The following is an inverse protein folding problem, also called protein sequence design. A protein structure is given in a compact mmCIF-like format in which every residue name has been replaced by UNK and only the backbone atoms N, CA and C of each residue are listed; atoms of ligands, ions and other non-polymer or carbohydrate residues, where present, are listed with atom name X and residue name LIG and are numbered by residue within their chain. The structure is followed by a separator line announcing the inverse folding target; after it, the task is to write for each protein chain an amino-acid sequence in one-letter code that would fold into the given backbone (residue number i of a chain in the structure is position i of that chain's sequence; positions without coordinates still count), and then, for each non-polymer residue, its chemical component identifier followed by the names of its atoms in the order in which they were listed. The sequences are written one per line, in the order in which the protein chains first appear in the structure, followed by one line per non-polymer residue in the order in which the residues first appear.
data_IF_551011379516
#
_entry.id   IF_551011379516
#
_cell.length_a   1.000
_cell.length_b   1.000
_cell.length_c   1.000
_cell.angle_alpha   90.00
_cell.angle_beta   90.00
_cell.angle_gamma   90.00
#
_symmetry.space_group_name_H-M   'P 1'
#
loop_
_entity.id
_entity.type
_entity.pdbx_description
1 polymer ?
#
# COMPACT_ATOMS: atom_id res chain seq x y z
N UNK A 1 -12.59 20.25 0.82
CA UNK A 1 -10.50 20.66 0.61
C UNK A 1 -9.94 19.57 1.15
N UNK A 2 -9.92 19.29 2.48
CA UNK A 2 -9.00 18.98 3.24
C UNK A 2 -8.78 17.52 2.69
N UNK A 3 -9.61 16.53 2.55
CA UNK A 3 -9.30 15.24 1.72
C UNK A 3 -8.71 14.88 0.31
N UNK A 4 -9.08 16.06 -0.10
CA UNK A 4 -8.06 16.13 -1.38
C UNK A 4 -7.14 16.36 -1.19
N UNK A 5 -6.53 17.28 0.03
CA UNK A 5 -5.14 17.56 0.14
C UNK A 5 -4.71 16.65 0.58
N UNK A 6 -5.06 15.69 1.74
CA UNK A 6 -4.89 14.47 2.43
C UNK A 6 -4.69 13.55 1.33
N UNK A 7 -5.16 13.23 0.21
CA UNK A 7 -5.39 12.18 -1.12
C UNK A 7 -3.93 12.68 -1.70
N UNK A 8 -3.71 14.02 -2.01
CA UNK A 8 -2.59 14.33 -3.26
C UNK A 8 -1.15 13.98 -1.99
N UNK A 9 -1.60 14.61 -0.79
CA UNK A 9 0.10 13.90 -0.33
C UNK A 9 0.13 12.57 0.19
N UNK A 10 -0.62 11.81 -0.05
CA UNK A 10 -0.14 9.90 -0.21
C UNK A 10 0.15 9.86 -1.52
N UNK A 11 -0.26 10.43 -2.37
CA UNK A 11 -0.09 10.04 -3.64
C UNK A 11 1.77 10.44 -3.85
N UNK A 12 2.09 11.81 -3.28
CA UNK A 12 2.91 12.30 -3.36
C UNK A 12 4.01 11.52 -2.65
N UNK A 13 3.79 11.08 -1.77
CA UNK A 13 4.38 10.09 -0.92
C UNK A 13 4.51 8.86 -1.89
N UNK A 14 3.58 8.04 -2.38
CA UNK A 14 3.92 7.05 -3.39
C UNK A 14 4.77 7.46 -4.07
N UNK A 15 4.46 8.79 -5.04
CA UNK A 15 5.83 8.95 -5.71
C UNK A 15 7.30 9.60 -5.47
N UNK A 16 7.07 9.90 -4.93
CA UNK A 16 8.35 10.00 -4.00
C UNK A 16 9.45 8.62 -3.31
N UNK A 17 8.22 7.62 -3.25
CA UNK A 17 9.20 6.55 -2.77
C UNK A 17 9.81 5.72 -3.74
N UNK A 18 8.57 6.02 -5.07
CA UNK A 18 9.31 5.10 -6.56
C UNK A 18 10.37 5.82 -7.25
N UNK A 19 10.87 7.00 -6.94
CA UNK A 19 11.55 8.15 -7.63
C UNK A 19 12.73 7.96 -6.33
N UNK A 20 12.96 7.47 -5.68
CA UNK A 20 13.67 7.05 -5.02
C UNK A 20 14.46 5.90 -4.61
N UNK A 21 13.67 4.52 -4.56
CA UNK A 21 14.07 3.41 -4.41
C UNK A 21 14.32 2.78 -5.57
N UNK A 22 13.15 3.49 -6.93
CA UNK A 22 13.51 2.60 -7.91
C UNK A 22 14.35 3.12 -9.06
N UNK A 23 14.30 5.04 -9.04
CA UNK A 23 15.11 5.77 -10.10
C UNK A 23 15.96 6.14 -9.62
N UNK A 24 16.51 5.99 -8.20
CA UNK A 24 17.75 6.79 -7.41
C UNK A 24 17.44 8.26 -7.23
N UNK A 25 16.12 8.45 -8.24
CA UNK A 25 16.74 10.33 -8.72
C UNK A 25 16.83 11.43 -7.52
N UNK A 26 15.76 10.84 -6.42
CA UNK A 26 15.94 12.14 -5.10
C UNK A 26 16.97 12.05 -4.40
N UNK A 27 18.57 11.03 -4.74
CA UNK A 27 19.72 11.17 -4.11
C UNK A 27 20.56 12.19 -5.11
N UNK A 28 20.73 11.55 -6.33
CA UNK A 28 20.90 12.73 -7.43
C UNK A 28 20.90 14.06 -7.33
N UNK A 29 19.35 14.38 -7.29
CA UNK A 29 19.02 15.47 -7.13
C UNK A 29 19.17 16.70 -6.04
N UNK A 30 19.58 15.98 -4.22
CA UNK A 30 19.75 16.54 -3.72
C UNK A 30 21.11 16.36 -2.77
N UNK A 31 21.75 15.50 -3.24
CA UNK A 31 23.50 15.28 -2.77
C UNK A 31 23.77 15.37 -3.51
N UNK A 32 24.78 16.25 -3.94
CA UNK A 32 26.09 16.61 -4.89
C UNK A 32 27.07 15.21 -4.72
N UNK A 33 27.23 14.59 -5.89
CA UNK A 33 28.26 13.32 -6.08
C UNK A 33 27.84 12.15 -5.72
N UNK A 34 26.19 11.91 -5.11
CA UNK A 34 25.69 10.48 -4.83
C UNK A 34 25.19 9.89 -5.98
N UNK A 35 25.09 10.25 -6.80
CA UNK A 35 24.79 9.85 -8.39
C UNK A 35 23.33 9.19 -8.48
N UNK A 36 23.29 8.04 -9.47
CA UNK A 36 21.89 7.35 -9.14
C UNK A 36 21.52 5.99 -8.29
N UNK A 37 22.26 6.72 -6.93
CA UNK A 37 21.87 5.88 -5.66
C UNK A 37 20.82 6.83 -4.78
N UNK A 38 20.19 5.48 -4.47
CA UNK A 38 18.82 5.83 -3.55
C UNK A 38 19.19 6.31 -1.93
N UNK A 39 18.34 6.93 -1.60
CA UNK A 39 18.25 7.60 -0.31
C UNK A 39 17.41 6.08 0.97
N UNK A 40 18.80 5.95 1.74
CA UNK A 40 18.12 5.02 2.76
C UNK A 40 17.39 5.82 4.07
N UNK A 41 16.15 6.07 4.18
CA UNK A 41 15.02 6.62 4.36
C UNK A 41 15.40 6.25 6.04
N UNK A 42 15.77 4.67 6.23
CA UNK A 42 15.49 4.64 7.37
C UNK A 42 16.80 5.10 8.51
N UNK A 43 17.92 5.30 7.68
CA UNK A 43 19.34 5.68 8.08
C UNK A 43 19.38 7.10 7.97
N UNK A 44 18.43 7.81 7.33
CA UNK A 44 18.51 9.33 7.12
C UNK A 44 17.85 9.90 8.55
N UNK A 45 16.99 8.85 9.47
CA UNK A 45 17.47 9.54 11.00
C UNK A 45 18.03 9.06 11.66
N UNK A 46 19.52 8.63 11.35
CA UNK A 46 20.53 8.89 11.82
C UNK A 46 20.95 10.06 11.90
N UNK A 47 21.95 10.73 13.60
CA UNK A 47 22.57 12.00 13.87
C UNK A 47 23.27 11.98 12.39
N UNK A 48 23.83 11.39 11.81
CA UNK A 48 25.27 11.34 11.31
C UNK A 48 25.14 10.86 9.74
N UNK A 49 23.59 11.55 9.05
CA UNK A 49 22.76 11.23 7.81
C UNK A 49 22.31 12.79 7.59
N UNK A 50 23.37 13.87 7.55
CA UNK A 50 22.71 14.78 6.93
C UNK A 50 23.76 15.19 5.62
N UNK A 51 23.03 16.29 4.78
CA UNK A 51 23.31 15.99 3.52
C UNK A 51 24.88 16.83 3.61
N UNK A 52 25.24 17.95 4.62
CA UNK A 52 26.87 18.16 4.73
C UNK A 52 27.52 17.27 4.47
N UNK A 53 27.07 16.03 5.44
CA UNK A 53 28.31 15.03 6.02
C UNK A 53 28.19 13.99 4.79
N UNK A 54 27.09 13.67 4.15
CA UNK A 54 27.37 12.55 2.85
C UNK A 54 28.05 12.97 1.80
N UNK A 55 27.55 14.23 1.14
CA UNK A 55 28.77 14.96 0.60
C UNK A 55 30.18 15.08 0.92
N UNK A 56 30.52 14.77 2.26
CA UNK A 56 32.09 15.03 2.52
C UNK A 56 32.23 13.20 2.61
N UNK A 57 31.36 12.41 3.17
CA UNK A 57 31.55 11.19 3.09
C UNK A 57 31.71 10.61 1.63
N UNK A 58 31.01 10.78 0.45
CA UNK A 58 31.15 10.87 -0.76
C UNK A 58 32.93 11.40 -1.58
N UNK A 59 32.96 12.22 -0.96
CA UNK A 59 34.39 13.15 -1.17
C UNK A 59 35.54 12.43 -1.09
N UNK A 60 35.10 11.09 0.05
CA UNK A 60 36.77 10.61 1.15
C UNK A 60 36.31 9.50 0.46
N UNK A 61 35.71 8.57 0.45
CA UNK A 61 35.55 7.02 0.14
C UNK A 61 34.77 6.98 -0.87
N UNK A 62 34.26 7.71 -1.56
CA UNK A 62 33.12 7.44 -3.23
C UNK A 62 31.71 7.10 -3.34
N UNK A 63 31.24 6.86 -1.47
CA UNK A 63 29.91 6.41 -1.22
C UNK A 63 29.58 7.14 0.36
N UNK A 64 28.18 7.32 0.41
CA UNK A 64 27.87 7.67 1.77
C UNK A 64 27.22 6.14 2.06
N UNK A 65 27.56 6.11 4.13
CA UNK A 65 26.45 5.05 4.43
C UNK A 65 25.04 5.09 4.26
N UNK A 66 24.92 6.53 4.08
CA UNK A 66 22.94 7.12 4.06
C UNK A 66 22.63 6.48 2.81
N UNK A 67 23.38 6.11 1.94
CA UNK A 67 23.06 5.48 0.39
C UNK A 67 22.94 3.87 0.20
N UNK A 68 22.33 3.63 -0.51
CA UNK A 68 21.83 2.16 -0.83
C UNK A 68 21.87 2.25 -2.34
N UNK A 69 22.11 1.18 -2.92
CA UNK A 69 22.20 0.37 -4.01
C UNK A 69 20.90 0.90 -4.67
N UNK A 70 20.39 1.37 -6.08
CA UNK A 70 19.35 1.42 -6.84
C UNK A 70 18.75 0.31 -7.47
N UNK A 71 17.53 0.43 -6.98
CA UNK A 71 16.13 -0.99 -7.34
C UNK A 71 15.73 -1.80 -5.90
N UNK A 72 16.96 -1.41 -5.14
CA UNK A 72 16.91 -2.31 -3.95
C UNK A 72 15.75 -1.69 -2.80
N UNK A 73 14.52 -2.60 -2.56
CA UNK A 73 14.01 -1.73 -1.73
C UNK A 73 13.99 -1.56 0.10
N UNK A 74 14.48 -1.13 0.29
CA UNK A 74 14.36 -1.14 2.09
C UNK A 74 12.68 -1.03 2.77
N UNK A 75 12.99 -1.33 3.97
CA UNK A 75 11.61 -1.94 4.79
C UNK A 75 10.94 -0.60 4.96
N UNK A 76 11.71 0.64 5.06
CA UNK A 76 11.28 2.01 5.31
C UNK A 76 10.33 2.61 3.91
N UNK A 77 11.20 2.18 2.98
CA UNK A 77 10.55 2.63 1.13
C UNK A 77 9.31 2.30 1.75
N UNK A 78 8.97 0.52 2.20
CA UNK A 78 7.89 -0.49 1.54
C UNK A 78 6.83 0.18 2.82
N UNK A 79 7.17 0.22 3.66
CA UNK A 79 5.82 0.97 4.84
C UNK A 79 5.87 2.31 4.52
N UNK A 80 6.02 3.95 3.68
CA UNK A 80 5.85 4.36 3.41
C UNK A 80 5.26 4.37 1.98
N UNK A 81 5.39 3.37 0.82
CA UNK A 81 4.20 3.23 0.04
C UNK A 81 3.03 2.37 0.41
N UNK A 82 3.38 1.56 1.34
CA UNK A 82 1.95 1.02 2.27
C UNK A 82 0.80 2.19 2.24
N UNK A 83 1.87 3.18 3.42
CA UNK A 83 1.02 4.13 4.25
C UNK A 83 0.48 5.39 3.31
N UNK A 84 1.40 5.79 1.85
CA UNK A 84 0.57 6.14 1.04
C UNK A 84 -0.34 5.71 0.24
N UNK A 85 -0.95 4.63 0.08
CA UNK A 85 -1.65 3.71 -0.21
C UNK A 85 -2.78 4.23 0.45
N UNK A 86 -2.50 3.60 1.49
CA UNK A 86 -3.59 3.64 2.73
C UNK A 86 -4.15 5.17 3.02
N UNK A 87 -3.70 6.10 2.60
CA UNK A 87 -3.62 7.60 2.76
C UNK A 87 -5.14 8.02 1.31
N UNK A 88 -4.21 8.04 0.29
CA UNK A 88 -5.33 7.62 -0.98
C UNK A 88 -6.39 7.01 -0.91
N UNK A 89 -6.51 5.68 -0.29
CA UNK A 89 -7.49 4.92 -0.38
C UNK A 89 -8.70 5.54 0.77
N UNK A 90 -8.05 5.72 2.27
CA UNK A 90 -9.04 6.68 3.04
C UNK A 90 -9.30 7.88 2.62
N UNK A 91 -8.51 8.58 1.43
CA UNK A 91 -8.65 10.23 1.05
C UNK A 91 -9.61 10.09 0.02
N UNK A 92 -10.16 8.65 -0.53
CA UNK A 92 -10.95 8.24 -2.14
C UNK A 92 -12.13 7.70 -1.66
N UNK A 93 -11.92 6.44 -0.75
CA UNK A 93 -13.33 5.35 -0.92
C UNK A 93 -13.39 5.49 0.53
N UNK A 94 -14.60 6.31 0.48
CA UNK A 94 -16.27 6.41 0.94
C UNK A 94 -16.78 5.13 1.08
N UNK A 95 -17.01 4.60 2.35
CA UNK A 95 -18.08 3.68 2.17
C UNK A 95 -19.47 4.04 1.64
N UNK A 96 -19.80 3.23 0.60
CA UNK A 96 -21.29 4.40 -0.50
C UNK A 96 -22.05 4.64 0.77
N UNK A 97 -22.15 5.56 1.14
CA UNK A 97 -23.72 6.05 1.84
C UNK A 97 -24.94 5.29 1.65
N UNK A 98 -25.36 5.17 -0.29
CA UNK A 98 -25.79 4.20 -1.06
C UNK A 98 -25.95 2.95 -0.43
N UNK A 99 -27.11 2.62 0.33
CA UNK A 99 -27.43 0.75 0.87
C UNK A 99 -27.16 0.11 -0.15
N UNK A 100 -27.70 0.09 -1.25
CA UNK A 100 -27.31 -0.30 -3.14
C UNK A 100 -25.84 -0.61 -3.45
N UNK A 101 -25.29 0.47 -3.30
CA UNK A 101 -24.00 0.36 -3.54
C UNK A 101 -22.53 -0.36 -2.72
N UNK A 102 -22.96 -0.29 -1.33
CA UNK A 102 -22.41 -1.06 -0.70
C UNK A 102 -22.92 -2.11 -0.44
N UNK A 103 -24.11 -2.83 -0.74
CA UNK A 103 -24.63 -4.58 -0.93
C UNK A 103 -23.36 -5.28 -1.93
N UNK A 104 -23.48 -3.88 -3.00
CA UNK A 104 -22.57 -4.43 -3.96
C UNK A 104 -21.10 -4.73 -4.05
N UNK A 105 -20.64 -3.53 -4.02
CA UNK A 105 -19.25 -3.59 -3.21
C UNK A 105 -19.25 -4.71 -2.41
N UNK A 106 -19.70 -5.09 -1.65
CA UNK A 106 -19.26 -6.19 -0.20
C UNK A 106 -19.73 -7.76 -1.44
N UNK A 107 -20.54 -7.51 -2.15
CA UNK A 107 -20.78 -8.97 -3.04
C UNK A 107 -19.30 -8.97 -3.64
N UNK A 108 -19.18 -8.05 -4.09
CA UNK A 108 -17.62 -7.74 -5.03
C UNK A 108 -16.37 -8.25 -3.92
N UNK A 109 -16.44 -7.85 -3.01
CA UNK A 109 -15.73 -8.03 -2.09
C UNK A 109 -15.22 -9.58 -1.24
N UNK A 110 -16.49 -10.04 -0.97
CA UNK A 110 -16.76 -11.47 -0.54
C UNK A 110 -16.18 -12.00 -1.77
N UNK A 111 -16.80 -11.76 -2.83
CA UNK A 111 -16.39 -13.21 -4.33
C UNK A 111 -14.95 -13.49 -4.41
N UNK A 112 -14.21 -11.89 -4.26
CA UNK A 112 -12.70 -11.78 -4.78
C UNK A 112 -12.05 -12.55 -3.54
N UNK A 113 -12.69 -11.65 -1.84
CA UNK A 113 -11.81 -12.74 -0.78
C UNK A 113 -12.45 -14.20 -0.84
N UNK A 114 -12.86 -14.62 -1.41
CA UNK A 114 -13.55 -16.22 -1.64
C UNK A 114 -12.77 -16.36 -2.74
N UNK A 115 -12.17 -16.08 -3.64
CA UNK A 115 -11.28 -16.33 -4.99
C UNK A 115 -10.04 -16.31 -4.15
N UNK A 116 -9.60 -15.29 -3.72
CA UNK A 116 -8.38 -15.18 -3.27
C UNK A 116 -7.63 -16.35 -2.14
N UNK A 117 -8.96 -16.90 -1.36
CA UNK A 117 -8.58 -17.41 -0.13
C UNK A 117 -8.56 -18.96 -0.67
N UNK A 118 -9.58 -19.33 -1.90
CA UNK A 118 -9.72 -19.98 -2.74
C UNK A 118 -8.16 -21.03 -3.65
N UNK A 119 -7.77 -19.87 -3.94
CA UNK A 119 -6.40 -19.88 -4.63
C UNK A 119 -5.44 -20.25 -3.52
N UNK A 120 -5.10 -19.73 -2.44
CA UNK A 120 -3.81 -19.95 -1.58
C UNK A 120 -4.49 -21.29 -0.50
N UNK A 121 -5.64 -22.06 -0.73
CA UNK A 121 -6.30 -23.31 -0.66
C UNK A 121 -5.32 -24.08 -1.88
N UNK A 122 -5.73 -24.26 -3.12
CA UNK A 122 -5.63 -24.57 -3.99
C UNK A 122 -4.22 -24.84 -4.11
N UNK A 123 -2.72 -23.66 -4.38
CA UNK A 123 -2.32 -23.69 -4.17
C UNK A 123 -1.23 -24.39 -3.61
N UNK A 124 -1.85 -24.51 -1.98
CA UNK A 124 -1.60 -25.96 -1.15
C UNK A 124 -1.54 -27.28 -1.88
N UNK A 125 -2.50 -27.44 -2.33
CA UNK A 125 -2.69 -28.87 -3.01
C UNK A 125 -2.09 -28.69 -4.90
N UNK A 126 -1.24 -28.00 -4.87
CA UNK A 126 -0.91 -28.26 -5.87
C UNK A 126 -1.65 -27.65 -7.69
N UNK A 127 -2.49 -27.76 -6.90
CA UNK A 127 -3.60 -28.03 -8.44
C UNK A 127 -3.99 -27.13 -9.25
N UNK A 128 -2.80 -25.91 -8.72
CA UNK A 128 -3.12 -24.60 -9.95
C UNK A 128 -1.60 -24.74 -11.00
N UNK A 129 -2.58 -24.21 -12.27
CA UNK A 129 -1.13 -24.12 -12.96
C UNK A 129 0.09 -23.50 -12.61
N UNK A 130 1.29 -23.85 -13.33
CA UNK A 130 2.54 -23.20 -13.06
C UNK A 130 2.83 -21.87 -13.24
N UNK A 131 2.02 -21.13 -14.06
CA UNK A 131 2.08 -19.94 -14.33
C UNK A 131 1.47 -19.15 -12.71
N UNK A 132 0.52 -19.71 -12.36
CA UNK A 132 -0.57 -19.21 -10.90
C UNK A 132 -0.02 -19.49 -9.81
N UNK A 133 1.02 -20.39 -9.46
CA UNK A 133 1.68 -21.25 -8.00
C UNK A 133 2.24 -19.71 -7.23
N UNK A 134 2.38 -19.87 -6.23
CA UNK A 134 3.28 -19.42 -5.35
C UNK A 134 4.87 -19.06 -5.68
N UNK A 135 5.53 -19.63 -5.72
CA UNK A 135 6.56 -20.03 -6.43
C UNK A 135 7.07 -18.87 -7.52
N UNK A 136 5.98 -18.48 -9.06
CA UNK A 136 5.62 -18.13 -9.84
C UNK A 136 5.64 -17.01 -8.86
N UNK A 137 4.66 -16.91 -8.57
CA UNK A 137 4.18 -14.98 -7.66
C UNK A 137 5.39 -14.23 -7.27
N UNK A 138 6.05 -15.54 -6.45
CA UNK A 138 7.21 -14.90 -5.34
C UNK A 138 8.58 -14.47 -6.43
N UNK A 139 8.60 -14.77 -7.32
CA UNK A 139 9.42 -14.54 -8.72
C UNK A 139 9.23 -12.90 -9.42
N UNK A 140 7.91 -12.71 -9.21
CA UNK A 140 7.76 -11.58 -9.93
C UNK A 140 7.45 -10.29 -9.25
N UNK A 141 7.01 -10.72 -7.63
CA UNK A 141 7.50 -9.34 -6.41
C UNK A 141 8.80 -9.40 -6.46
N UNK A 142 9.50 -7.75 -6.46
CA UNK A 142 10.52 -7.44 -6.12
C UNK A 142 11.19 -7.64 -4.79
N UNK A 143 10.25 -8.30 -4.12
CA UNK A 143 10.79 -8.71 -2.65
C UNK A 143 11.17 -10.14 -2.62
N UNK A 144 12.46 -10.09 -2.48
CA UNK A 144 12.29 -12.23 -1.49
C UNK A 144 11.57 -12.45 -0.85
N UNK A 145 10.50 -12.95 -1.45
CA UNK A 145 9.90 -13.16 -0.44
C UNK A 145 8.78 -14.94 -0.57
N UNK A 146 9.62 -15.76 0.62
CA UNK A 146 9.68 -17.59 0.49
C UNK A 146 8.34 -17.48 0.08
N UNK A 147 7.85 -18.59 -0.78
CA UNK A 147 6.60 -18.77 -1.32
C UNK A 147 5.27 -19.02 -0.18
N UNK A 148 5.78 -19.85 0.40
CA UNK A 148 4.44 -19.99 1.77
C UNK A 148 4.35 -18.45 1.96
N UNK A 149 4.99 -17.51 2.56
CA UNK A 149 4.83 -16.50 2.90
C UNK A 149 3.62 -15.63 1.96
N UNK A 150 4.02 -15.55 0.52
CA UNK A 150 3.22 -15.15 -0.56
C UNK A 150 1.53 -16.04 -0.24
N UNK A 151 1.34 -17.05 -0.29
CA UNK A 151 0.62 -17.93 0.25
C UNK A 151 -0.49 -17.37 1.09
N UNK A 152 0.22 -17.34 2.41
CA UNK A 152 -0.48 -16.61 3.47
C UNK A 152 -0.86 -15.44 3.32
N UNK A 153 -0.06 -14.83 2.73
CA UNK A 153 -0.91 -13.70 2.21
C UNK A 153 -1.79 -13.41 1.98
N UNK A 154 -1.89 -13.86 0.72
CA UNK A 154 -3.65 -14.61 -0.13
C UNK A 154 -4.21 -14.98 0.86
N UNK A 155 -4.21 -15.41 1.46
CA UNK A 155 -5.37 -16.00 2.62
C UNK A 155 -5.46 -15.42 3.70
N UNK A 156 -4.75 -14.71 3.71
CA UNK A 156 -5.07 -13.73 5.13
C UNK A 156 -5.53 -12.27 4.41
N UNK A 157 -5.25 -11.88 3.11
CA UNK A 157 -6.53 -11.22 2.76
C UNK A 157 -7.49 -11.35 2.14
N UNK A 158 -7.62 -12.77 1.46
CA UNK A 158 -9.06 -13.62 1.34
C UNK A 158 -9.89 -13.23 2.53
N UNK A 159 -9.43 -13.78 3.56
CA UNK A 159 -10.39 -13.74 4.49
C UNK A 159 -10.51 -12.37 5.33
N UNK A 160 -10.08 -11.34 5.17
CA UNK A 160 -10.26 -10.25 5.96
C UNK A 160 -11.05 -9.75 4.65
N UNK A 161 -11.42 -10.07 3.42
CA UNK A 161 -12.05 -9.43 2.80
C UNK A 161 -13.79 -9.96 3.02
N UNK A 162 -13.85 -11.04 3.16
CA UNK A 162 -14.77 -12.31 3.79
C UNK A 162 -15.03 -11.47 4.76
N UNK A 163 -14.47 -11.22 5.53
CA UNK A 163 -14.71 -10.98 7.06
C UNK A 163 -15.64 -9.40 7.23
N UNK A 164 -16.84 -9.74 6.94
CA UNK A 164 -17.80 -8.65 6.76
C UNK A 164 -17.92 -7.28 7.61
N UNK A 165 -18.80 -6.48 7.63
CA UNK A 165 -17.96 -5.13 8.37
C UNK A 165 -19.34 -5.76 9.62
N UNK A 166 -18.88 -4.93 10.70
CA UNK A 166 -18.92 -5.50 12.07
C UNK A 166 -20.42 -4.88 12.30
N UNK A 167 -21.07 -3.95 11.43
CA UNK A 167 -22.09 -3.59 11.53
C UNK A 167 -22.99 -4.24 10.77
N UNK A 168 -24.30 -4.95 11.76
CA UNK A 168 -25.41 -5.61 10.85
C UNK A 168 -26.36 -4.83 9.59
N UNK A 169 -26.50 -5.21 8.35
CA UNK A 169 -27.29 -4.22 7.38
C UNK A 169 -28.36 -3.64 7.69
N UNK A 170 -28.90 -4.13 8.95
CA UNK A 170 -30.00 -3.65 9.93
C UNK A 170 -29.99 -2.25 10.43
N UNK A 171 -28.91 -2.26 11.11
CA UNK A 171 -28.20 -0.61 11.82
C UNK A 171 -28.32 0.34 10.68
N UNK A 172 -27.63 -0.27 9.58
CA UNK A 172 -27.21 0.86 8.53
C UNK A 172 -28.36 1.41 7.37
N UNK A 173 -28.97 -0.09 6.99
CA UNK A 173 -30.91 0.30 7.06
C UNK A 173 -31.56 1.16 7.60
N UNK A 174 -31.79 0.98 9.06
CA UNK A 174 -32.40 1.53 10.20
C UNK A 174 -31.83 3.27 10.06
N UNK A 175 -30.84 3.53 10.11
CA UNK A 175 -30.38 4.95 10.19
C UNK A 175 -30.29 5.68 8.84
N UNK A 176 -30.32 4.75 7.85
CA UNK A 176 -30.25 5.10 6.32
C UNK A 176 -31.88 6.39 6.33
N UNK A 177 -33.02 4.95 6.34
CA UNK A 177 -34.47 5.46 6.87
C UNK A 177 -34.45 6.54 7.81
N UNK A 178 -34.02 6.51 8.82
CA UNK A 178 -34.39 7.68 9.41
C UNK A 178 -33.58 9.56 8.84
N UNK A 179 -32.98 9.25 8.37
CA UNK A 179 -32.22 10.48 7.58
C UNK A 179 -33.23 10.62 6.61
N UNK A 180 -33.48 9.90 5.86
CA UNK A 180 -34.54 10.24 4.59
C UNK A 180 -35.76 10.60 5.11
N UNK A 181 -36.77 10.04 6.58
CA UNK A 181 -37.56 10.84 6.70
C UNK A 181 -37.37 12.53 7.56
N UNK A 182 -36.19 12.72 7.90
CA UNK A 182 -35.82 13.66 8.26
C UNK A 182 -35.24 14.85 6.82
N UNK A 183 -35.22 14.34 6.27
CA UNK A 183 -34.84 15.02 4.60
C UNK A 183 -36.50 15.63 4.20
N UNK A 184 -37.40 14.87 4.71
CA UNK A 184 -38.90 15.09 3.94
C UNK A 184 -39.18 15.56 4.49
N UNK A 185 -38.88 15.56 6.18
CA UNK A 185 -39.76 16.17 7.36
C UNK A 185 -40.02 17.91 6.82
N UNK A 186 -38.27 18.07 6.67
CA UNK A 186 -37.63 19.83 6.01
C UNK A 186 -38.40 20.04 4.52
N UNK A 187 -38.68 19.33 4.18
CA UNK A 187 -39.43 20.06 2.74
C UNK A 187 -40.89 20.33 2.68
N UNK A 188 -41.43 19.31 3.89
CA UNK A 188 -42.81 19.94 3.80
C UNK A 188 -42.41 21.47 4.90
#
# INVERSE_FOLDING_TARGET
MLRKVIALLGLATILFVIANAHFGMVAENVVDGAGTARLDVLRLADPGCTIPEMEKEIRETGTAFCLGEKGTWGTADILLLFWGILIVTAGRFRMPSDPRLAKRIRRVMFTSGAVLFGLAILDRFQWLPTSANSESMADIIPIPLPPWVVQILFAIIGALLMRGPKYEVSEFEGNYQRLEHEREKERR
#
